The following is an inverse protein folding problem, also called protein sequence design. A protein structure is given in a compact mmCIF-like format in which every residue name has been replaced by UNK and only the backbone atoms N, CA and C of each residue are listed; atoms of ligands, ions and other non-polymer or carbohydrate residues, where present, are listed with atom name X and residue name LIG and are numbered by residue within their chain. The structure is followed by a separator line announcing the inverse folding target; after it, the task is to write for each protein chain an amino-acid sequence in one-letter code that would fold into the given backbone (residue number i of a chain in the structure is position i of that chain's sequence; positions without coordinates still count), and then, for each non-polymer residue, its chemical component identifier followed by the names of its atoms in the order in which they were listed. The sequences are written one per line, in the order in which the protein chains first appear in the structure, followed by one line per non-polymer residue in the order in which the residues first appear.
data_IF_173838356548
#
_entry.id   IF_173838356548
#
_cell.length_a   1.000
_cell.length_b   1.000
_cell.length_c   1.000
_cell.angle_alpha   90.00
_cell.angle_beta   90.00
_cell.angle_gamma   90.00
#
_symmetry.space_group_name_H-M   'P 1'
#
loop_
_entity.id
_entity.type
_entity.pdbx_description
1 polymer ?
#
# COMPACT_ATOMS: atom_id res chain seq x y z
N UNK A 1 -36.22 -27.85 34.61
CA UNK A 1 -35.33 -27.63 34.42
C UNK A 1 -34.51 -27.23 33.26
N UNK A 2 -35.17 -26.68 31.78
CA UNK A 2 -34.82 -26.11 30.79
C UNK A 2 -33.95 -25.72 30.49
N UNK A 3 -32.42 -26.07 29.69
CA UNK A 3 -31.27 -26.08 29.00
C UNK A 3 -31.44 -25.08 27.82
N UNK A 4 -31.59 -23.62 27.92
CA UNK A 4 -31.60 -22.72 26.85
C UNK A 4 -29.93 -23.15 26.38
N UNK A 5 -29.72 -23.91 24.89
CA UNK A 5 -28.66 -23.63 24.26
C UNK A 5 -28.77 -21.80 23.71
N UNK A 6 -27.63 -21.59 23.93
CA UNK A 6 -27.21 -20.04 22.88
C UNK A 6 -26.23 -20.91 21.89
N UNK A 7 -27.08 -20.77 20.98
CA UNK A 7 -26.68 -20.86 19.59
C UNK A 7 -26.05 -18.99 18.92
N UNK A 8 -24.64 -19.18 19.32
CA UNK A 8 -23.70 -18.29 19.00
C UNK A 8 -23.87 -18.14 17.57
N UNK A 9 -24.47 -18.02 16.08
CA UNK A 9 -24.80 -17.60 15.36
C UNK A 9 -23.21 -16.73 14.97
N UNK A 10 -22.16 -17.39 14.91
CA UNK A 10 -20.79 -16.18 13.77
C UNK A 10 -21.54 -15.65 12.78
N UNK A 11 -22.45 -14.60 12.39
CA UNK A 11 -22.52 -14.09 10.88
C UNK A 11 -20.99 -13.73 10.27
N UNK A 12 -20.51 -15.07 9.28
CA UNK A 12 -19.60 -14.67 8.75
C UNK A 12 -19.77 -13.50 8.06
N UNK A 13 -18.56 -12.23 8.85
CA UNK A 13 -18.62 -10.91 7.85
C UNK A 13 -18.05 -11.35 6.72
N UNK A 14 -19.42 -10.61 5.55
CA UNK A 14 -19.21 -11.09 4.52
C UNK A 14 -17.78 -9.51 4.12
N UNK A 15 -17.02 -10.18 3.41
CA UNK A 15 -16.03 -9.16 2.65
C UNK A 15 -17.00 -8.01 2.11
N UNK A 16 -16.54 -6.59 2.90
CA UNK A 16 -17.10 -5.99 1.82
C UNK A 16 -16.66 -5.73 0.85
N UNK A 17 -17.93 -5.49 -0.40
CA UNK A 17 -16.90 -5.62 -1.99
C UNK A 17 -16.09 -3.47 -1.61
N UNK A 18 -15.52 -3.38 -2.88
CA UNK A 18 -14.71 -2.30 -3.27
C UNK A 18 -16.41 -1.59 -3.42
N UNK A 19 -16.17 -0.44 -3.03
CA UNK A 19 -17.42 0.97 -3.52
C UNK A 19 -17.42 1.40 -4.54
N UNK A 20 -18.35 1.22 -5.55
CA UNK A 20 -18.35 1.90 -6.92
C UNK A 20 -19.46 3.09 -6.83
N UNK A 21 -18.52 4.05 -7.44
CA UNK A 21 -19.13 5.44 -7.36
C UNK A 21 -18.99 6.30 -8.54
N UNK A 22 -19.85 7.00 -8.94
CA UNK A 22 -20.13 7.93 -9.75
C UNK A 22 -19.40 9.59 -9.60
N UNK A 23 -18.42 10.12 -10.92
CA UNK A 23 -18.15 11.11 -10.73
C UNK A 23 -19.42 12.19 -10.98
N UNK A 24 -19.58 13.07 -9.61
CA UNK A 24 -20.55 14.49 -9.60
C UNK A 24 -20.06 15.74 -10.50
N UNK A 25 -18.40 16.14 -10.71
CA UNK A 25 -18.38 17.28 -11.37
C UNK A 25 -17.35 16.89 -12.15
N UNK A 26 -17.17 17.86 -13.52
CA UNK A 26 -16.28 18.02 -13.77
C UNK A 26 -14.60 18.32 -13.80
N UNK A 27 -13.64 17.25 -13.92
CA UNK A 27 -12.19 17.21 -13.27
C UNK A 27 -11.42 18.95 -13.55
N UNK A 28 -11.59 19.06 -12.05
CA UNK A 28 -10.46 20.45 -12.25
C UNK A 28 -9.43 20.47 -11.98
N UNK A 29 -8.48 19.40 -11.26
CA UNK A 29 -6.86 19.06 -10.74
C UNK A 29 -6.81 17.91 -11.09
N UNK A 30 -5.46 17.99 -12.06
CA UNK A 30 -4.68 16.63 -12.46
C UNK A 30 -3.56 16.97 -11.58
N UNK A 31 -2.58 16.26 -11.38
CA UNK A 31 -1.33 15.87 -10.33
C UNK A 31 -0.29 15.95 -11.53
N UNK A 32 0.42 16.27 -11.61
CA UNK A 32 1.66 16.80 -12.57
C UNK A 32 2.69 15.42 -11.95
N UNK A 33 2.71 13.85 -11.96
CA UNK A 33 3.22 12.92 -11.70
C UNK A 33 3.11 12.08 -12.82
N UNK A 34 4.24 11.03 -12.83
CA UNK A 34 3.90 10.05 -13.78
C UNK A 34 3.07 9.50 -14.16
N UNK A 35 2.05 8.80 -13.17
CA UNK A 35 0.49 8.62 -13.89
C UNK A 35 -0.25 9.79 -14.05
N UNK A 36 -0.09 10.56 -13.80
CA UNK A 36 -0.89 11.90 -13.70
C UNK A 36 -2.50 11.79 -13.25
N UNK A 37 -2.72 10.99 -12.17
CA UNK A 37 -3.39 10.78 -11.17
C UNK A 37 -4.82 12.18 -11.09
N UNK A 38 -6.20 12.10 -11.00
CA UNK A 38 -6.85 13.04 -11.20
C UNK A 38 -7.51 13.07 -9.72
N UNK A 39 -7.95 13.88 -9.40
CA UNK A 39 -8.97 14.10 -8.47
C UNK A 39 -10.37 14.41 -8.88
N UNK A 40 -11.47 13.65 -8.32
CA UNK A 40 -12.32 13.50 -8.49
C UNK A 40 -13.35 13.33 -7.37
N UNK A 41 -14.58 14.45 -7.41
CA UNK A 41 -15.74 14.33 -6.78
C UNK A 41 -16.81 13.43 -6.82
N UNK A 42 -17.23 12.74 -5.91
CA UNK A 42 -17.54 10.97 -6.38
C UNK A 42 -18.79 11.50 -5.66
N UNK A 43 -20.20 10.48 -6.10
CA UNK A 43 -21.50 10.44 -5.26
C UNK A 43 -21.75 10.47 -3.71
N UNK A 44 -20.78 9.96 -3.43
CA UNK A 44 -20.73 9.78 -1.63
C UNK A 44 -20.43 11.31 -0.87
N UNK A 45 -20.41 12.18 -1.84
CA UNK A 45 -19.49 13.29 -1.36
C UNK A 45 -18.15 13.54 -1.05
N UNK A 46 -17.12 12.13 -1.17
CA UNK A 46 -15.64 12.68 -0.71
C UNK A 46 -14.96 13.41 -2.26
N UNK A 47 -13.63 13.37 -2.06
CA UNK A 47 -12.98 13.25 -3.03
C UNK A 47 -11.90 12.12 -2.96
N UNK A 48 -11.93 11.83 -4.56
CA UNK A 48 -10.99 10.26 -4.76
C UNK A 48 -9.82 11.29 -5.63
N UNK A 49 -8.41 10.33 -5.50
CA UNK A 49 -7.39 10.53 -6.27
C UNK A 49 -7.12 9.77 -6.73
N UNK A 50 -7.85 9.74 -8.37
CA UNK A 50 -8.05 8.47 -8.99
C UNK A 50 -6.89 8.06 -10.24
N UNK A 51 -6.70 6.78 -10.40
CA UNK A 51 -5.54 6.40 -11.30
C UNK A 51 -6.29 5.76 -12.42
N UNK A 52 -6.12 5.96 -13.59
CA UNK A 52 -7.09 5.35 -14.47
C UNK A 52 -6.02 4.52 -15.75
N UNK A 53 -6.70 4.10 -16.69
CA UNK A 53 -6.19 3.18 -17.29
C UNK A 53 -5.91 4.16 -18.66
N UNK A 54 -4.69 4.39 -18.96
CA UNK A 54 -4.21 5.49 -20.26
C UNK A 54 -3.74 4.24 -21.49
N UNK A 55 -3.36 3.18 -21.16
CA UNK A 55 -2.93 1.82 -21.91
C UNK A 55 -2.90 0.96 -20.95
N UNK A 56 -3.20 -0.48 -22.23
CA UNK A 56 -3.05 -1.63 -21.78
C UNK A 56 -2.12 -2.01 -20.61
N UNK A 57 -0.90 -1.68 -21.22
CA UNK A 57 0.59 -1.51 -19.83
C UNK A 57 -0.30 -0.84 -18.48
N UNK A 58 -1.21 0.36 -18.15
CA UNK A 58 -1.21 1.21 -16.99
C UNK A 58 -2.18 -0.15 -16.32
N UNK A 59 -2.83 -1.07 -16.90
CA UNK A 59 -3.85 -1.93 -16.07
C UNK A 59 -2.99 -2.66 -14.99
N UNK A 60 -2.09 -3.23 -15.46
CA UNK A 60 -1.22 -3.94 -14.79
C UNK A 60 -0.62 -3.21 -13.40
N UNK A 61 -0.23 -2.13 -13.37
CA UNK A 61 -0.10 -1.02 -12.32
C UNK A 61 -1.41 -0.40 -11.52
N UNK A 62 -2.50 -0.56 -12.13
CA UNK A 62 -4.00 -0.33 -11.40
C UNK A 62 -4.28 -1.71 -10.85
N UNK A 63 -4.02 -2.98 -11.26
CA UNK A 63 -4.01 -4.22 -10.32
C UNK A 63 -2.64 -4.15 -9.13
N UNK A 64 -1.65 -3.61 -9.75
CA UNK A 64 -1.09 -3.03 -8.34
C UNK A 64 -1.31 -2.64 -6.81
N UNK A 65 -2.22 -1.55 -7.77
CA UNK A 65 -2.57 -0.34 -7.03
C UNK A 65 -3.47 -1.10 -5.75
N UNK A 66 -4.74 -1.72 -6.70
CA UNK A 66 -5.51 -2.75 -6.14
C UNK A 66 -5.13 -3.93 -5.06
N UNK A 67 -4.17 -4.56 -5.42
CA UNK A 67 -3.72 -5.32 -4.76
C UNK A 67 -3.10 -4.78 -3.14
N UNK A 68 -2.03 -4.09 -3.71
CA UNK A 68 -1.16 -3.31 -2.09
C UNK A 68 -2.34 -2.72 -1.31
N UNK A 69 -3.26 -2.02 -1.42
CA UNK A 69 -4.29 -1.55 -0.94
C UNK A 69 -5.08 -2.48 -0.19
N UNK A 70 -5.42 -3.45 -0.33
CA UNK A 70 -6.42 -4.28 0.31
C UNK A 70 -5.23 -5.42 0.66
N UNK A 71 -3.84 -5.50 0.56
CA UNK A 71 -3.10 -6.33 1.22
C UNK A 71 -2.60 -5.46 2.28
N UNK A 72 -2.21 -4.03 2.34
CA UNK A 72 -1.88 -3.24 3.26
C UNK A 72 -3.23 -3.00 4.16
N UNK A 73 -4.09 -2.96 3.83
CA UNK A 73 -5.47 -2.82 5.11
C UNK A 73 -5.13 -4.46 5.86
N UNK A 74 -4.72 -5.74 5.31
CA UNK A 74 -4.60 -6.70 5.83
C UNK A 74 -3.69 -6.75 6.99
N UNK A 75 -2.44 -6.20 6.61
CA UNK A 75 -1.31 -5.65 7.59
C UNK A 75 -1.71 -4.69 8.52
N UNK A 76 -3.11 -4.04 8.36
CA UNK A 76 -3.31 -3.04 8.74
C UNK A 76 -2.15 -1.68 9.68
N UNK A 77 -1.86 -1.94 8.02
CA UNK A 77 -1.55 -0.56 7.70
C UNK A 77 -2.18 0.70 7.48
N UNK A 78 -2.11 2.06 8.07
CA UNK A 78 -3.08 2.97 7.71
C UNK A 78 -3.04 3.36 6.07
N UNK A 79 -3.64 3.40 5.55
CA UNK A 79 -3.95 3.35 3.95
C UNK A 79 -5.23 4.19 3.85
N UNK A 80 -5.45 5.07 2.70
CA UNK A 80 -6.30 5.15 2.03
C UNK A 80 -7.38 4.47 1.80
N UNK A 81 -8.43 4.30 2.33
CA UNK A 81 -9.91 3.54 1.51
C UNK A 81 -10.02 3.89 0.26
N UNK A 82 -10.05 2.90 -0.76
CA UNK A 82 -10.70 2.90 -1.98
C UNK A 82 -11.75 2.59 -2.53
N UNK A 83 -12.53 3.24 -4.06
CA UNK A 83 -13.28 2.98 -4.27
C UNK A 83 -12.89 2.53 -5.98
N UNK A 84 -13.91 2.23 -6.90
CA UNK A 84 -14.08 1.99 -8.06
C UNK A 84 -15.02 3.49 -8.47
N UNK A 85 -14.07 4.31 -9.81
CA UNK A 85 -14.89 5.12 -9.53
C UNK A 85 -15.06 5.10 -11.24
N UNK A 86 -16.33 5.86 -11.88
CA UNK A 86 -16.56 5.51 -13.02
C UNK A 86 -16.71 7.14 -13.54
N UNK A 87 -15.71 7.53 -14.20
CA UNK A 87 -15.65 9.18 -14.16
C UNK A 87 -16.36 9.25 -15.75
N UNK A 88 -17.51 10.31 -15.53
CA UNK A 88 -18.50 10.05 -16.69
C UNK A 88 -17.70 11.16 -18.22
N UNK A 89 -17.86 10.61 -19.24
CA UNK A 89 -17.35 11.01 -20.33
C UNK A 89 -17.15 12.44 -20.70
N UNK A 90 -18.27 13.93 -20.16
CA UNK A 90 -18.61 14.66 -20.03
C UNK A 90 -17.67 15.61 -18.91
N UNK A 91 -17.35 14.63 -18.16
CA UNK A 91 -16.38 15.75 -16.47
C UNK A 91 -15.00 15.27 -17.07
N UNK A 92 -14.41 14.23 -18.16
CA UNK A 92 -13.14 13.99 -18.44
C UNK A 92 -12.47 15.89 -18.83
N UNK A 93 -11.54 16.66 -18.29
CA UNK A 93 -11.21 17.77 -18.75
C UNK A 93 -9.92 17.39 -19.37
N UNK A 94 -9.59 18.15 -20.85
CA UNK A 94 -8.75 17.60 -22.17
C UNK A 94 -8.99 16.40 -22.83
N UNK A 95 -7.90 16.07 -23.59
CA UNK A 95 -7.61 14.38 -24.10
C UNK A 95 -7.08 13.30 -22.97
N UNK A 96 -8.11 12.30 -23.54
CA UNK A 96 -8.36 11.24 -22.36
C UNK A 96 -8.62 10.07 -23.67
N UNK A 97 -8.00 9.14 -23.65
CA UNK A 97 -8.28 7.55 -24.25
C UNK A 97 -9.88 6.96 -24.00
N UNK A 98 -9.75 6.27 -25.49
CA UNK A 98 -11.26 5.74 -25.45
C UNK A 98 -10.64 4.50 -24.42
N UNK A 99 -9.71 3.69 -23.02
CA UNK A 99 -9.63 3.24 -22.37
C UNK A 99 -9.93 3.87 -20.81
N UNK A 100 -9.41 5.21 -20.72
CA UNK A 100 -9.91 6.16 -19.86
C UNK A 100 -11.42 6.26 -19.49
N UNK A 101 -12.04 6.38 -20.53
CA UNK A 101 -13.46 6.05 -20.59
C UNK A 101 -13.99 5.17 -20.26
N UNK A 102 -13.88 4.35 -20.64
CA UNK A 102 -14.80 2.16 -20.83
C UNK A 102 -14.25 1.70 -19.66
N UNK A 103 -12.57 2.17 -19.07
CA UNK A 103 -12.52 1.18 -17.61
C UNK A 103 -12.89 2.02 -16.62
N UNK A 104 -13.20 1.69 -15.21
CA UNK A 104 -13.15 2.11 -13.75
C UNK A 104 -12.04 2.72 -13.92
N UNK A 105 -11.84 3.52 -13.08
CA UNK A 105 -10.56 4.27 -12.40
C UNK A 105 -10.14 3.94 -10.82
N UNK A 106 -9.38 3.71 -10.31
CA UNK A 106 -9.63 3.03 -9.03
C UNK A 106 -8.86 4.67 -7.97
N UNK A 107 -9.68 4.75 -7.76
CA UNK A 107 -10.15 5.83 -6.50
C UNK A 107 -9.49 5.74 -5.02
N UNK A 108 -8.50 6.87 -4.68
CA UNK A 108 -7.85 6.52 -3.37
C UNK A 108 -8.65 7.55 -2.67
N UNK A 109 -9.40 7.20 -1.70
CA UNK A 109 -9.97 8.48 -1.34
C UNK A 109 -8.47 9.65 -0.37
N UNK A 110 -9.09 10.80 -0.74
CA UNK A 110 -8.71 11.90 0.00
C UNK A 110 -8.30 12.37 1.42
N UNK A 111 -7.16 12.28 1.91
CA UNK A 111 -6.98 12.34 2.71
C UNK A 111 -7.09 13.98 3.49
N UNK A 112 -7.60 14.29 4.83
CA UNK A 112 -7.77 15.89 5.00
C UNK A 112 -6.47 16.02 6.09
N UNK A 113 -5.81 16.90 6.68
CA UNK A 113 -4.95 17.41 7.55
C UNK A 113 -3.73 16.31 8.08
N UNK A 114 -3.43 15.71 6.53
CA UNK A 114 -2.46 15.42 6.44
C UNK A 114 -1.21 16.15 5.40
N UNK A 115 0.25 15.81 5.86
CA UNK A 115 1.00 15.93 5.22
C UNK A 115 1.93 14.94 4.47
N UNK A 116 2.40 15.52 3.14
CA UNK A 116 3.69 14.98 2.76
C UNK A 116 4.79 14.81 3.18
N UNK A 117 5.21 13.45 3.24
CA UNK A 117 6.73 13.14 3.93
C UNK A 117 8.10 13.49 2.87
N UNK A 118 8.64 14.35 3.14
CA UNK A 118 9.78 15.19 2.24
C UNK A 118 10.54 15.63 3.56
N UNK A 119 12.06 15.66 3.09
CA UNK A 119 13.24 16.47 3.88
C UNK A 119 12.57 17.64 4.68
N UNK A 120 12.09 18.54 3.86
CA UNK A 120 11.29 19.44 4.83
C UNK A 120 10.43 19.53 5.69
N UNK A 121 9.54 18.59 5.46
CA UNK A 121 8.37 17.94 6.52
C UNK A 121 8.47 17.00 7.44
N UNK A 122 10.35 16.52 7.93
CA UNK A 122 10.37 15.43 8.63
C UNK A 122 10.37 16.50 10.27
N UNK A 123 10.28 18.08 10.35
CA UNK A 123 10.27 17.62 11.29
C UNK A 123 8.77 18.52 12.30
N UNK A 124 7.60 17.83 11.33
CA UNK A 124 6.69 17.52 11.47
C UNK A 124 6.30 16.22 12.08
N UNK A 125 7.16 15.18 11.64
CA UNK A 125 6.98 13.94 12.20
C UNK A 125 7.38 13.61 13.67
N UNK A 126 6.55 13.10 14.50
CA UNK A 126 7.26 12.71 15.54
C UNK A 126 8.08 11.73 16.23
N UNK A 127 9.63 11.71 16.76
CA UNK A 127 10.68 10.69 16.71
C UNK A 127 10.31 9.69 18.07
N UNK A 128 8.82 9.26 18.17
CA UNK A 128 8.46 8.46 19.05
C UNK A 128 8.88 6.71 18.59
N UNK A 129 8.81 5.85 19.31
CA UNK A 129 9.07 4.43 18.83
C UNK A 129 8.22 3.83 18.20
N UNK A 130 6.86 4.12 18.37
CA UNK A 130 5.53 3.87 17.75
C UNK A 130 5.76 4.59 16.29
N UNK A 131 6.00 5.79 15.92
CA UNK A 131 6.36 6.41 14.61
C UNK A 131 7.37 5.12 13.82
N UNK A 132 8.26 5.14 14.48
CA UNK A 132 9.49 4.08 14.15
C UNK A 132 9.23 2.76 13.50
N UNK A 133 8.05 2.05 14.96
CA UNK A 133 7.73 0.54 14.21
C UNK A 133 6.59 0.69 13.47
N UNK A 134 5.85 1.52 12.85
CA UNK A 134 5.33 2.06 11.93
C UNK A 134 5.63 2.15 10.60
N UNK A 135 6.78 2.52 10.73
CA UNK A 135 7.78 2.53 9.35
C UNK A 135 8.47 1.50 9.21
N UNK A 136 9.13 0.59 10.20
CA UNK A 136 9.79 -0.59 10.06
C UNK A 136 8.71 -1.65 9.79
N UNK A 137 7.18 -1.26 10.22
CA UNK A 137 6.67 -2.52 10.12
C UNK A 137 6.17 -2.08 7.94
N UNK A 138 6.02 -1.01 7.70
CA UNK A 138 5.63 -0.66 6.46
C UNK A 138 7.28 -1.05 5.63
N UNK A 139 8.27 -0.95 6.11
CA UNK A 139 9.29 -1.31 5.12
C UNK A 139 9.15 -3.20 5.53
N UNK A 140 8.75 -4.00 5.92
CA UNK A 140 8.74 -5.07 6.00
C UNK A 140 7.23 -5.63 4.86
N UNK A 141 6.58 -4.95 5.03
CA UNK A 141 5.41 -5.19 3.94
C UNK A 141 5.94 -5.10 2.69
N UNK A 142 7.08 -3.78 2.15
CA UNK A 142 7.24 -3.43 0.86
C UNK A 142 8.67 -4.60 0.88
N UNK A 143 9.11 -5.34 1.52
CA UNK A 143 10.06 -6.43 1.01
C UNK A 143 9.07 -7.51 0.99
N UNK A 144 7.55 -7.75 1.41
CA UNK A 144 7.18 -8.80 1.07
C UNK A 144 6.06 -8.59 0.13
N UNK A 145 6.07 -7.47 -0.35
CA UNK A 145 5.22 -7.26 -1.61
C UNK A 145 6.47 -7.09 -2.79
N UNK A 146 7.32 -7.06 -2.85
CA UNK A 146 8.26 -6.38 -3.53
C UNK A 146 8.26 -4.54 -4.22
N UNK A 147 8.03 -3.93 -3.55
CA UNK A 147 7.47 -2.53 -3.45
C UNK A 147 8.59 -2.25 -3.96
N UNK A 148 9.63 -1.54 -5.01
CA UNK A 148 10.88 -1.14 -5.46
C UNK A 148 10.75 0.33 -5.08
N UNK A 149 9.40 1.15 -5.56
CA UNK A 149 9.26 2.14 -5.39
C UNK A 149 9.20 3.00 -4.01
N UNK A 150 9.15 2.60 -2.94
CA UNK A 150 9.20 3.08 -1.68
C UNK A 150 10.15 2.76 -1.03
N UNK A 151 11.18 4.10 -0.79
CA UNK A 151 12.76 4.17 -0.82
C UNK A 151 13.39 5.74 -0.47
N UNK A 152 14.75 5.90 -0.88
CA UNK A 152 14.86 6.82 -0.25
C UNK A 152 14.99 7.97 -0.72
N UNK A 153 14.47 8.06 -2.01
CA UNK A 153 14.52 8.90 -3.17
C UNK A 153 12.56 9.78 -2.73
N UNK A 154 11.85 8.36 -3.08
CA UNK A 154 10.26 8.02 -2.69
C UNK A 154 9.86 7.46 -1.88
N UNK A 155 9.32 8.11 -0.56
CA UNK A 155 9.13 7.47 0.69
C UNK A 155 7.27 7.33 0.22
N UNK A 156 6.49 7.89 -0.45
CA UNK A 156 5.46 7.02 -0.97
C UNK A 156 4.51 7.14 0.80
N UNK A 157 4.58 8.32 1.67
CA UNK A 157 3.92 7.90 2.72
C UNK A 157 3.43 9.40 3.54
N UNK A 158 2.46 9.63 3.50
CA UNK A 158 1.79 10.78 4.50
C UNK A 158 1.70 10.61 5.75
N UNK A 159 1.98 12.09 6.47
CA UNK A 159 1.60 11.70 8.08
C UNK A 159 0.25 12.68 8.69
N UNK A 160 -0.41 12.00 9.37
CA UNK A 160 -1.53 12.40 9.99
C UNK A 160 -0.84 13.08 11.21
N UNK A 161 -0.48 14.57 11.31
CA UNK A 161 -0.26 15.03 12.01
C UNK A 161 -1.23 15.22 13.46
N UNK A 162 -2.57 15.07 13.32
CA UNK A 162 -3.27 15.08 14.16
C UNK A 162 -3.04 14.28 15.31
N UNK A 163 -3.29 12.85 14.45
CA UNK A 163 -3.20 11.17 14.95
C UNK A 163 -1.68 10.56 15.30
N UNK A 164 -0.85 11.54 14.63
CA UNK A 164 1.12 11.02 14.70
C UNK A 164 0.78 9.31 14.12
N UNK A 165 0.34 9.16 12.87
CA UNK A 165 0.59 8.55 12.15
C UNK A 165 0.89 8.56 10.48
N UNK A 166 1.86 7.19 10.41
CA UNK A 166 2.18 7.13 8.71
C UNK A 166 1.05 6.46 7.89
N UNK A 167 0.85 6.87 6.58
CA UNK A 167 -0.34 6.53 6.09
C UNK A 167 0.73 5.84 4.60
N UNK A 168 0.58 5.20 4.48
CA UNK A 168 0.83 4.79 3.42
C UNK A 168 0.37 4.47 1.94
N UNK A 169 0.34 4.89 1.19
CA UNK A 169 0.31 5.05 -0.24
C UNK A 169 1.26 4.56 -1.38
N UNK A 170 0.09 5.28 -2.68
CA UNK A 170 1.01 4.66 -3.72
C UNK A 170 1.42 2.79 -4.00
N UNK A 171 1.01 1.96 -4.62
CA UNK A 171 1.35 0.63 -4.89
C UNK A 171 1.22 0.23 -6.05
N UNK A 172 1.48 0.88 -6.86
CA UNK A 172 1.36 1.28 -8.46
C UNK A 172 3.13 -0.07 -8.61
N UNK A 173 3.65 0.27 -8.35
CA UNK A 173 5.23 -0.37 -8.38
C UNK A 173 5.26 -1.77 -7.61
N UNK A 174 4.44 -2.32 -6.94
CA UNK A 174 4.61 -3.52 -6.05
C UNK A 174 4.74 -4.98 -7.34
N UNK A 175 4.77 -5.79 -6.68
CA UNK A 175 5.22 -6.86 -7.66
C UNK A 175 6.34 -7.06 -8.30
N UNK A 176 7.48 -5.94 -7.77
CA UNK A 176 8.60 -5.64 -8.91
C UNK A 176 8.18 -5.08 -9.95
N UNK A 177 7.65 -3.75 -9.99
CA UNK A 177 7.54 -2.97 -10.81
C UNK A 177 6.46 -3.55 -11.72
N UNK A 178 4.96 -4.23 -10.81
CA UNK A 178 4.12 -4.78 -12.03
C UNK A 178 4.40 -5.66 -13.09
N UNK A 179 5.83 -6.68 -12.80
CA UNK A 179 6.44 -7.59 -13.46
C UNK A 179 5.40 -9.11 -13.08
N UNK A 180 4.56 -9.24 -13.88
CA UNK A 180 3.81 -10.40 -13.61
C UNK A 180 4.31 -11.84 -14.30
N UNK A 181 5.08 -11.54 -15.30
CA UNK A 181 5.64 -12.73 -16.39
C UNK A 181 6.83 -13.07 -15.51
N UNK A 182 7.18 -12.82 -14.76
CA UNK A 182 8.96 -13.62 -14.10
C UNK A 182 8.47 -13.50 -12.83
N UNK A 183 9.05 -14.65 -11.85
CA UNK A 183 9.54 -14.62 -10.51
C UNK A 183 9.59 -13.25 -10.31
N UNK A 184 9.01 -12.96 -8.76
CA UNK A 184 9.42 -11.87 -7.87
C UNK A 184 11.32 -12.36 -7.42
N UNK A 185 11.56 -11.03 -7.10
CA UNK A 185 13.03 -11.05 -6.91
C UNK A 185 12.68 -9.94 -5.26
N UNK A 186 14.21 -10.62 -4.59
CA UNK A 186 14.18 -9.43 -3.58
C UNK A 186 14.40 -8.21 -3.30
N UNK A 187 14.25 -7.43 -2.98
CA UNK A 187 14.39 -5.95 -2.49
C UNK A 187 15.77 -5.70 -1.90
N UNK A 188 16.70 -4.99 -3.14
CA UNK A 188 18.09 -4.63 -2.44
C UNK A 188 17.93 -3.51 -1.53
N UNK A 189 18.96 -3.84 -0.32
CA UNK A 189 19.50 -2.27 0.29
C UNK A 189 19.10 -1.29 0.07
N UNK A 190 19.07 -0.60 -1.13
CA UNK A 190 18.82 1.11 -1.73
C UNK A 190 17.50 1.13 -2.36
N UNK A 191 16.78 -0.37 -2.41
CA UNK A 191 15.29 -0.42 -3.14
C UNK A 191 13.96 0.11 -1.33
N UNK A 192 14.67 0.01 -0.30
CA UNK A 192 13.87 0.01 0.31
C UNK A 192 13.61 1.39 1.40
N UNK A 193 12.71 1.79 2.08
CA UNK A 193 12.97 3.18 2.45
C UNK A 193 13.63 2.98 4.32
N UNK A 194 13.83 1.54 4.57
CA UNK A 194 15.09 1.68 5.20
C UNK A 194 16.27 2.60 5.08
N UNK A 195 16.41 2.79 3.80
CA UNK A 195 17.96 3.21 3.75
C UNK A 195 17.87 4.79 3.25
N UNK A 196 16.49 5.40 4.00
CA UNK A 196 16.15 6.86 3.59
C UNK A 196 16.73 7.73 4.97
N UNK A 197 16.61 8.81 4.71
CA UNK A 197 16.59 9.81 5.82
C UNK A 197 15.54 9.64 6.44
N UNK A 198 14.38 9.28 5.95
CA UNK A 198 13.22 9.55 7.42
C UNK A 198 13.07 8.39 8.34
N UNK A 199 14.03 7.28 7.74
CA UNK A 199 14.46 6.27 8.99
C UNK A 199 15.67 6.67 9.69
N UNK A 200 16.91 7.08 9.36
CA UNK A 200 17.65 7.90 10.28
C UNK A 200 17.37 8.75 10.94
N UNK A 201 16.06 9.57 10.63
CA UNK A 201 15.98 10.41 11.60
C UNK A 201 15.09 9.96 12.37
N UNK A 202 14.07 9.11 12.23
CA UNK A 202 13.35 8.47 13.79
C UNK A 202 14.06 7.50 14.49
N UNK A 203 15.27 7.32 13.77
CA UNK A 203 16.01 5.76 14.78
C UNK A 203 17.20 6.69 15.63
N UNK A 204 17.54 8.17 15.24
CA UNK A 204 18.85 8.48 15.60
C UNK A 204 18.34 8.63 17.09
N UNK A 205 17.82 9.04 17.92
CA UNK A 205 17.89 8.83 19.36
C UNK A 205 17.03 7.83 20.02
N UNK A 206 17.19 6.28 19.41
CA UNK A 206 16.91 5.03 19.97
C UNK A 206 18.76 4.44 19.97
N UNK A 207 18.18 3.32 21.04
CA UNK A 207 19.10 2.56 21.22
C UNK A 207 19.13 1.46 20.66
N UNK A 208 20.15 0.23 20.12
CA UNK A 208 19.55 -0.83 19.48
C UNK A 208 19.06 -2.01 19.90
N UNK A 209 19.08 -1.70 21.75
CA UNK A 209 17.80 -2.66 21.83
C UNK A 209 16.41 -2.16 21.31
N UNK A 210 16.36 -1.11 21.91
CA UNK A 210 14.67 -0.57 21.28
C UNK A 210 14.65 -1.05 20.04
N UNK A 211 15.47 -1.27 18.93
CA UNK A 211 14.81 -1.22 17.82
C UNK A 211 14.72 -2.98 17.42
N UNK A 212 15.96 -3.54 17.99
CA UNK A 212 15.68 -5.07 17.80
C UNK A 212 14.02 -5.21 19.01
N UNK A 213 14.36 -4.88 19.99
CA UNK A 213 12.53 -4.73 20.67
C UNK A 213 11.49 -4.72 19.46
N UNK A 214 11.71 -3.66 18.93
CA UNK A 214 10.56 -3.70 18.04
C UNK A 214 10.80 -4.55 16.47
N UNK A 215 11.89 -4.81 16.04
CA UNK A 215 11.72 -5.97 15.42
C UNK A 215 10.77 -6.99 16.04
N UNK A 216 11.60 -7.35 17.11
CA UNK A 216 10.93 -9.03 17.51
C UNK A 216 9.29 -8.91 17.73
N UNK A 217 8.63 -7.33 18.13
CA UNK A 217 7.21 -7.62 18.04
C UNK A 217 6.47 -7.49 17.09
N UNK A 218 7.11 -7.05 15.81
CA UNK A 218 6.82 -7.00 14.26
C UNK A 218 6.99 -8.67 13.96
N UNK A 219 7.98 -9.29 13.95
CA UNK A 219 8.56 -10.77 13.96
C UNK A 219 7.26 -11.80 14.38
N UNK A 220 6.72 -11.34 15.82
CA UNK A 220 5.64 -12.60 16.37
C UNK A 220 4.37 -11.70 15.64
N UNK A 221 3.88 -10.77 14.99
CA UNK A 221 2.97 -10.16 14.27
C UNK A 221 3.28 -11.05 12.64
N UNK A 222 3.91 -10.98 12.48
CA UNK A 222 4.41 -11.03 10.47
C UNK A 222 3.46 -12.19 10.01
N UNK A 223 3.67 -13.84 11.25
CA UNK A 223 2.48 -14.60 10.25
C UNK A 223 1.25 -14.35 10.43
N UNK A 224 0.61 -13.69 11.74
CA UNK A 224 -0.66 -13.22 11.56
C UNK A 224 -1.22 -12.27 10.54
N UNK A 225 -0.63 -11.36 9.70
CA UNK A 225 -0.50 -10.64 8.77
C UNK A 225 -0.64 -11.50 7.53
N UNK A 226 0.60 -12.33 7.23
CA UNK A 226 0.16 -13.32 6.54
C UNK A 226 -0.70 -13.81 6.33
N UNK A 227 -1.62 -14.42 7.03
CA UNK A 227 -2.72 -15.27 7.54
C UNK A 227 -3.98 -14.40 6.97
N UNK A 228 -3.84 -13.20 7.63
CA UNK A 228 -4.82 -12.07 7.20
C UNK A 228 -5.05 -11.72 5.64
N UNK A 229 -3.56 -11.59 5.21
CA UNK A 229 -3.37 -11.16 3.66
C UNK A 229 -4.13 -12.27 3.03
N UNK A 230 -3.91 -13.79 3.06
CA UNK A 230 -3.81 -14.81 2.59
C UNK A 230 -5.85 -14.97 2.35
N UNK A 231 -6.59 -14.23 3.18
CA UNK A 231 -7.95 -14.29 2.73
C UNK A 231 -8.32 -13.14 1.97
N UNK A 232 -7.55 -12.51 1.29
CA UNK A 232 -7.91 -11.21 0.72
C UNK A 232 -7.83 -11.82 -1.18
N UNK A 233 -7.07 -12.49 -1.19
CA UNK A 233 -6.88 -13.04 -2.33
C UNK A 233 -7.72 -13.14 -3.30
N UNK A 234 -9.09 -14.34 -3.00
CA UNK A 234 -10.17 -14.30 -3.39
C UNK A 234 -10.72 -13.09 -3.51
N UNK A 235 -11.21 -12.12 -2.45
CA UNK A 235 -11.42 -10.75 -3.11
C UNK A 235 -11.02 -9.81 -3.60
N UNK A 236 -9.68 -10.09 -4.20
CA UNK A 236 -9.15 -9.32 -4.86
C UNK A 236 -9.24 -10.00 -6.77
N UNK A 237 -9.20 -11.24 -6.42
CA UNK A 237 -9.49 -11.74 -7.93
C UNK A 237 -11.02 -11.77 -8.24
N UNK A 238 -11.47 -11.89 -7.77
CA UNK A 238 -13.31 -11.51 -7.42
C UNK A 238 -13.57 -9.65 -8.04
N UNK A 239 -12.70 -9.28 -7.18
CA UNK A 239 -13.34 -7.43 -7.35
C UNK A 239 -12.28 -6.89 -8.80
N UNK A 240 -11.36 -7.68 -9.57
CA UNK A 240 -10.44 -7.34 -10.45
C UNK A 240 -11.27 -7.15 -11.92
N UNK A 241 -11.35 -5.45 -11.71
CA UNK A 241 -12.23 -5.33 -13.37
C UNK A 241 -11.95 -6.03 -15.01
N UNK A 242 -13.11 -6.46 -15.18
CA UNK A 242 -12.73 -7.21 -16.70
C UNK A 242 -12.20 -6.60 -17.75
N UNK A 243 -12.71 -4.61 -17.31
CA UNK A 243 -12.63 -3.68 -18.87
C UNK A 243 -10.87 -3.65 -18.46
N UNK A 244 -10.27 -3.66 -17.69
CA UNK A 244 -8.70 -3.60 -17.12
C UNK A 244 -7.80 -4.43 -18.13
N UNK A 245 -8.43 -6.15 -18.39
CA UNK A 245 -8.42 -6.83 -19.27
C UNK A 245 -6.78 -7.62 -18.51
N UNK A 246 -6.93 -7.62 -17.77
CA UNK A 246 -5.49 -8.05 -16.50
C UNK A 246 -5.90 -9.82 -16.82
N UNK A 247 -5.33 -10.97 -16.93
CA UNK A 247 -5.70 -12.76 -16.61
C UNK A 247 -5.62 -12.72 -15.07
N UNK A 248 -6.90 -12.87 -14.59
CA UNK A 248 -6.86 -13.22 -13.08
C UNK A 248 -6.35 -14.43 -13.05
N UNK A 249 -5.98 -15.32 -13.72
CA UNK A 249 -4.61 -16.71 -13.37
C UNK A 249 -3.39 -16.08 -13.27
N UNK A 250 -3.01 -14.77 -14.07
CA UNK A 250 -1.64 -14.77 -13.80
C UNK A 250 -1.46 -13.89 -12.25
N UNK A 251 -2.92 -13.13 -12.29
CA UNK A 251 -2.48 -12.41 -11.16
C UNK A 251 -2.78 -13.20 -9.65
N UNK A 252 -3.59 -14.74 -9.68
CA UNK A 252 -3.55 -15.41 -8.74
C UNK A 252 -2.30 -16.33 -8.81
N UNK A 253 -1.23 -16.52 -9.67
CA UNK A 253 0.24 -17.23 -9.69
C UNK A 253 0.49 -16.10 -8.91
N UNK A 254 0.72 -14.79 -9.20
CA UNK A 254 1.82 -13.95 -8.87
C UNK A 254 1.47 -13.97 -7.08
N UNK A 255 -0.06 -13.71 -6.66
CA UNK A 255 -0.13 -13.92 -5.43
C UNK A 255 -0.11 -15.05 -4.66
N UNK A 256 -0.18 -15.87 -5.55
CA UNK A 256 0.35 -17.45 -4.55
C UNK A 256 1.78 -17.37 -4.05
N UNK A 257 2.96 -16.89 -4.84
CA UNK A 257 3.89 -16.67 -4.85
C UNK A 257 4.44 -16.00 -3.73
N UNK A 258 3.55 -14.81 -3.21
CA UNK A 258 3.57 -14.32 -2.34
C UNK A 258 3.23 -14.96 -0.67
N UNK A 259 2.91 -15.68 -0.45
CA UNK A 259 2.43 -16.97 0.15
C UNK A 259 3.47 -18.25 0.45
N UNK A 260 4.53 -18.55 -0.45
CA UNK A 260 5.20 -19.36 -0.26
C UNK A 260 6.39 -19.48 0.42
N UNK A 261 6.82 -20.04 1.55
CA UNK A 261 7.47 -20.64 2.49
C UNK A 261 8.91 -19.95 2.36
N UNK A 262 9.52 -20.52 1.36
CA UNK A 262 10.80 -20.03 0.92
C UNK A 262 11.03 -18.18 0.42
N UNK A 263 9.61 -17.86 -0.25
CA UNK A 263 9.88 -16.44 -0.24
C UNK A 263 9.22 -15.34 0.79
N UNK A 264 8.84 -16.09 1.90
CA UNK A 264 8.19 -15.49 3.29
C UNK A 264 9.50 -15.52 4.50
N UNK A 265 10.20 -16.78 4.42
CA UNK A 265 11.33 -16.99 4.83
C UNK A 265 12.70 -15.89 4.18
N UNK A 266 12.79 -16.06 3.05
CA UNK A 266 13.73 -14.70 2.25
C UNK A 266 13.71 -13.58 2.65
N UNK A 267 12.18 -13.36 2.81
CA UNK A 267 11.77 -11.93 3.07
C UNK A 267 12.21 -10.95 4.64
N UNK A 268 11.70 -12.52 5.59
CA UNK A 268 12.07 -11.82 7.16
C UNK A 268 14.00 -11.95 6.55
N UNK A 269 14.55 -12.57 6.26
CA UNK A 269 15.92 -12.73 6.35
C UNK A 269 16.67 -11.76 5.90
N UNK A 270 16.25 -10.84 4.69
CA UNK A 270 16.54 -9.67 4.35
C UNK A 270 16.34 -8.38 4.74
N UNK A 271 15.28 -8.65 5.35
CA UNK A 271 14.46 -7.34 6.36
C UNK A 271 15.58 -7.19 7.51
N UNK A 272 15.81 -7.91 7.62
CA UNK A 272 16.82 -8.26 8.99
C UNK A 272 18.23 -7.83 8.80
N UNK A 273 18.74 -8.08 7.80
CA UNK A 273 19.78 -7.61 7.34
C UNK A 273 19.97 -6.73 6.81
N UNK A 274 19.36 -6.06 5.97
CA UNK A 274 18.96 -4.88 5.49
C UNK A 274 19.18 -3.36 7.05
N UNK A 275 17.80 -4.23 8.42
CA UNK A 275 17.93 -3.02 9.20
C UNK A 275 19.54 -2.68 10.05
N UNK A 276 20.20 -4.15 10.63
CA UNK A 276 21.18 -4.20 10.35
C UNK A 276 22.54 -3.33 9.92
N UNK A 277 22.40 -2.74 8.47
CA UNK A 277 22.93 -2.67 7.72
C UNK A 277 22.97 -0.99 8.54
N UNK A 278 21.90 -0.98 8.35
CA UNK A 278 21.20 0.64 8.36
C UNK A 278 21.35 1.23 10.01
N UNK A 279 20.94 0.65 10.43
CA UNK A 279 21.81 0.57 12.41
C UNK A 279 23.15 1.05 12.65
N UNK A 280 23.61 0.09 11.68
CA UNK A 280 25.27 0.43 12.16
C UNK A 280 26.18 1.20 11.39
N UNK A 281 25.73 1.30 9.96
CA UNK A 281 25.86 2.65 9.67
C UNK A 281 25.72 4.23 10.39
N UNK A 282 24.56 4.18 11.14
CA UNK A 282 24.39 5.14 11.64
C UNK A 282 25.42 5.76 13.01
N UNK A 283 26.13 4.62 13.24
CA UNK A 283 27.01 5.36 14.32
C UNK A 283 28.79 5.92 13.72
N UNK A 284 28.98 5.37 12.32
CA UNK A 284 30.09 5.95 11.54
C UNK A 284 30.05 7.53 11.25
N UNK A 285 29.20 8.37 11.01
CA UNK A 285 28.77 9.38 10.57
C UNK A 285 28.34 10.40 12.22
N UNK A 286 29.14 10.49 13.12
CA UNK A 286 29.38 11.54 13.87
C UNK A 286 30.67 12.11 13.81
#
# INVERSE_FOLDING_TARGET
MEVIGIVCIFAKKKNMAIPVLDSVNVITHRYRTGEEPVLVMCSDMNAYICKYMRSSASAYKLSCELIGSLMATAWQLETPNIAFVHIKSGHWAGHVTQHSISAPTLGSKRMESVVDITPSTFGDVKTTPDILRQLMKIALFDFWIANEDRNANNANLLYDVGRGRLISIDYGCILNTATFDYAMTQLTTTDTILWSDLFHYLAKSKDNATIENIAENIKEQYVYWLKRSQKQVDLILEELPNEWNVPRIVVEEKLKQLFDRQWTDEVWKNYIECLKENTEYGEVKI
#
